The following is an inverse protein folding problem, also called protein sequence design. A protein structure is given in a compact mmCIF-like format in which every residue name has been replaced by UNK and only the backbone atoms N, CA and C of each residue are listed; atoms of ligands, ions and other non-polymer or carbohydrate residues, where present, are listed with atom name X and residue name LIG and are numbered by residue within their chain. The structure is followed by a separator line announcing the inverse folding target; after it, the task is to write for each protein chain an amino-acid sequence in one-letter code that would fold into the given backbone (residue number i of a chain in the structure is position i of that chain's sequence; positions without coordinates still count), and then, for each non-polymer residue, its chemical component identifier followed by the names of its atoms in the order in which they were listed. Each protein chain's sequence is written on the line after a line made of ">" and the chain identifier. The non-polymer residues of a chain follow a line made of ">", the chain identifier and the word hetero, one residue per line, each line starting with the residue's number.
data_IF_899520893754
#
_entry.id   IF_899520893754
#
_cell.length_a   1.000
_cell.length_b   1.000
_cell.length_c   1.000
_cell.angle_alpha   90.00
_cell.angle_beta   90.00
_cell.angle_gamma   90.00
#
_symmetry.space_group_name_H-M   'P 1'
#
loop_
_entity.id
_entity.type
_entity.pdbx_description
1 polymer ?
#
# COMPACT_ATOMS: atom_id res chain seq x y z
N UNK A 1 1.33 19.05 -9.06
CA UNK A 1 0.48 17.76 -8.85
C UNK A 1 0.66 16.83 -9.33
N UNK A 2 1.71 15.88 -9.54
CA UNK A 2 1.08 14.60 -10.71
C UNK A 2 -0.04 14.34 -11.16
N UNK A 3 -0.33 13.38 -12.21
CA UNK A 3 -1.74 13.11 -12.41
C UNK A 3 -1.52 11.52 -12.14
N UNK A 4 -2.14 11.04 -11.36
CA UNK A 4 -2.50 9.35 -10.86
C UNK A 4 -1.65 8.77 -11.99
N UNK A 5 -1.35 7.95 -11.69
CA UNK A 5 -0.97 6.48 -12.93
C UNK A 5 -2.57 5.65 -12.63
N UNK A 6 -2.21 5.23 -14.50
CA UNK A 6 -2.95 4.30 -15.06
C UNK A 6 -3.04 3.26 -13.97
N UNK A 7 -4.58 2.94 -14.03
CA UNK A 7 -4.45 1.29 -13.52
C UNK A 7 -5.03 0.60 -14.82
N UNK A 8 -4.00 -0.71 -14.77
CA UNK A 8 -3.60 -1.60 -16.14
C UNK A 8 -4.47 -2.76 -15.79
N UNK A 9 -4.27 -3.44 -14.15
CA UNK A 9 -4.24 -5.13 -13.90
C UNK A 9 -5.53 -5.21 -13.42
N UNK A 10 -6.46 -4.26 -12.24
CA UNK A 10 -7.79 -4.54 -11.74
C UNK A 10 -8.36 -3.86 -12.35
N UNK A 11 -9.80 -4.20 -12.87
CA UNK A 11 -10.86 -3.57 -13.21
C UNK A 11 -11.29 -2.35 -11.65
N UNK A 12 -12.55 -1.70 -12.25
CA UNK A 12 -12.71 -0.53 -11.32
C UNK A 12 -13.13 -1.03 -10.07
N UNK A 13 -13.87 -2.20 -10.01
CA UNK A 13 -14.39 -2.56 -8.53
C UNK A 13 -13.22 -3.24 -8.26
N UNK A 14 -12.37 -4.23 -8.21
CA UNK A 14 -11.28 -4.34 -7.48
C UNK A 14 -10.32 -3.28 -6.89
N UNK A 15 -10.03 -2.42 -7.96
CA UNK A 15 -9.17 -1.28 -7.61
C UNK A 15 -10.30 -0.46 -6.64
N UNK A 16 -11.31 -0.35 -6.71
CA UNK A 16 -12.25 0.60 -5.49
C UNK A 16 -12.07 -0.38 -4.25
N UNK A 17 -12.16 -1.39 -3.90
CA UNK A 17 -11.96 -2.75 -3.02
C UNK A 17 -10.56 -2.40 -2.36
N UNK A 18 -9.37 -2.47 -3.14
CA UNK A 18 -8.28 -2.54 -2.44
C UNK A 18 -7.73 -0.94 -2.07
N UNK A 19 -8.03 -0.42 -2.70
CA UNK A 19 -7.60 1.03 -2.40
C UNK A 19 -8.39 1.24 -0.87
N UNK A 20 -10.02 1.04 -1.10
CA UNK A 20 -10.81 1.15 0.27
C UNK A 20 -9.81 0.03 1.48
N UNK A 21 -9.36 -0.71 1.41
CA UNK A 21 -8.87 -1.46 1.93
C UNK A 21 -7.47 -0.82 2.62
N UNK A 22 -6.64 -0.54 2.11
CA UNK A 22 -4.96 0.44 2.15
C UNK A 22 -5.61 1.79 2.65
N UNK A 23 -6.22 2.22 2.15
CA UNK A 23 -7.43 3.45 2.93
C UNK A 23 -7.14 3.30 4.80
N UNK A 24 -7.72 2.16 4.72
CA UNK A 24 -7.90 1.72 6.37
C UNK A 24 -6.39 1.47 7.13
N UNK A 25 -5.80 0.54 6.27
CA UNK A 25 -4.86 0.26 7.12
C UNK A 25 -3.49 1.38 6.66
N UNK A 26 -3.82 2.01 6.21
CA UNK A 26 -2.73 3.57 6.36
C UNK A 26 -3.99 4.90 6.33
N UNK A 27 -4.48 4.92 6.93
CA UNK A 27 -5.54 5.95 7.29
C UNK A 27 -5.10 7.88 6.63
N UNK A 28 -5.79 8.54 6.30
CA UNK A 28 -4.98 9.88 6.22
C UNK A 28 -5.43 10.69 6.89
N UNK A 29 -4.88 11.56 7.29
CA UNK A 29 -5.49 13.05 8.41
C UNK A 29 -5.83 14.66 7.37
N UNK A 30 -6.24 14.91 8.11
CA UNK A 30 -6.05 16.66 7.45
C UNK A 30 -4.65 17.09 7.43
N UNK A 31 -3.58 16.77 8.04
CA UNK A 31 -2.34 16.92 8.42
C UNK A 31 -1.09 16.15 7.56
N UNK A 32 -1.38 15.04 7.32
CA UNK A 32 -1.05 13.57 6.99
C UNK A 32 -1.51 12.37 5.95
N UNK A 33 -0.32 12.77 4.59
CA UNK A 33 -0.87 11.85 3.84
C UNK A 33 -1.08 10.65 4.31
N UNK A 34 -2.19 9.82 4.07
CA UNK A 34 -2.33 8.55 3.97
C UNK A 34 -2.14 7.67 2.39
N UNK A 35 -2.64 6.41 2.30
CA UNK A 35 -2.22 5.13 1.08
C UNK A 35 -2.99 5.63 0.21
N UNK A 36 -4.63 6.75 -0.05
CA UNK A 36 -5.06 7.55 -0.72
C UNK A 36 -4.30 8.41 -1.40
N UNK A 37 -3.74 9.13 -0.91
CA UNK A 37 -2.77 10.61 -1.21
C UNK A 37 -1.61 10.19 -1.73
N UNK A 38 -0.91 8.72 -1.35
CA UNK A 38 0.49 8.64 -1.59
C UNK A 38 0.06 7.79 -2.95
N UNK A 39 -1.24 7.67 -3.30
CA UNK A 39 -1.25 6.36 -4.67
C UNK A 39 -0.81 5.07 -4.73
N UNK A 40 -1.01 4.61 -3.28
CA UNK A 40 -0.88 3.40 -3.36
C UNK A 40 -1.00 2.22 -3.79
N UNK A 41 -2.61 2.21 -4.57
CA UNK A 41 -3.62 1.44 -5.31
C UNK A 41 -2.39 1.28 -6.77
N UNK A 42 -1.79 2.60 -7.34
CA UNK A 42 -0.96 2.41 -8.37
C UNK A 42 -0.05 2.00 -8.22
N UNK A 43 0.85 1.64 -6.64
CA UNK A 43 2.05 0.54 -7.06
C UNK A 43 1.65 -0.52 -6.70
N UNK A 44 0.51 -1.16 -5.91
CA UNK A 44 0.05 -2.83 -6.22
C UNK A 44 -0.60 -2.79 -7.52
N UNK A 45 -1.34 -2.35 -8.43
CA UNK A 45 -1.81 -2.89 -9.73
C UNK A 45 -0.53 -2.86 -10.17
N UNK A 46 0.72 -2.02 -10.45
CA UNK A 46 1.87 -1.97 -11.02
C UNK A 46 2.36 -3.83 -10.82
N UNK A 47 2.72 -3.64 -10.15
CA UNK A 47 3.29 -4.80 -9.34
C UNK A 47 2.50 -5.95 -9.56
N UNK A 48 1.39 -5.86 -9.52
CA UNK A 48 0.53 -7.36 -9.66
C UNK A 48 0.41 -7.19 -11.65
N UNK A 49 0.55 -5.98 -12.23
CA UNK A 49 1.26 -6.31 -13.68
C UNK A 49 2.55 -7.10 -13.62
N UNK A 50 3.33 -6.90 -12.77
CA UNK A 50 4.76 -7.15 -12.96
C UNK A 50 5.49 -8.53 -12.38
N UNK A 51 5.98 -8.08 -11.40
CA UNK A 51 7.15 -8.91 -10.10
C UNK A 51 5.89 -9.52 -9.03
N UNK A 52 4.64 -9.30 -8.94
CA UNK A 52 3.86 -10.21 -8.24
C UNK A 52 2.81 -10.50 -9.35
N UNK A 53 3.14 -11.05 -10.15
CA UNK A 53 1.70 -11.22 -11.19
C UNK A 53 1.09 -12.67 -10.66
N UNK A 54 1.98 -13.98 -10.44
CA UNK A 54 1.15 -14.87 -9.32
C UNK A 54 0.36 -14.78 -8.73
N UNK A 55 0.39 -13.36 -8.11
CA UNK A 55 -0.95 -13.35 -6.66
C UNK A 55 -1.74 -12.77 -7.39
N UNK A 56 -2.33 -12.33 -8.91
CA UNK A 56 -3.61 -12.40 -8.84
C UNK A 56 -4.56 -12.47 -8.67
N UNK A 57 -4.54 -14.38 -8.92
CA UNK A 57 -5.65 -14.95 -8.93
C UNK A 57 -6.16 -15.00 -6.84
N UNK A 58 -5.21 -14.49 -6.16
CA UNK A 58 -5.69 -14.02 -4.51
C UNK A 58 -6.76 -12.97 -4.77
N UNK A 59 -5.84 -12.09 -5.37
CA UNK A 59 -5.90 -10.60 -5.47
C UNK A 59 -7.81 -10.79 -6.09
N UNK A 60 -8.21 -11.40 -7.17
CA UNK A 60 -9.35 -11.77 -7.49
C UNK A 60 -10.11 -12.37 -6.73
N UNK A 61 -9.88 -13.50 -6.17
CA UNK A 61 -10.97 -14.42 -5.24
C UNK A 61 -10.61 -13.72 -3.63
N UNK A 62 -9.97 -12.97 -3.14
CA UNK A 62 -9.86 -12.24 -1.64
C UNK A 62 -10.84 -10.90 -2.09
N UNK A 63 -10.91 -10.16 -3.15
CA UNK A 63 -11.79 -8.68 -3.61
C UNK A 63 -13.55 -10.09 -3.61
N UNK A 64 -13.88 -10.99 -4.28
CA UNK A 64 -14.65 -11.62 -4.62
C UNK A 64 -15.34 -11.90 -2.81
N UNK A 65 -14.79 -12.85 -1.95
CA UNK A 65 -14.51 -13.02 -0.62
C UNK A 65 -14.96 -12.27 0.13
N UNK A 66 -14.23 -11.15 0.16
CA UNK A 66 -14.42 -10.00 0.89
C UNK A 66 -15.78 -9.21 1.18
N UNK A 67 -16.11 -9.01 -0.11
CA UNK A 67 -17.42 -8.12 -0.99
C UNK A 67 -18.51 -9.30 -0.26
N UNK A 68 -18.54 -10.68 -0.39
CA UNK A 68 -19.32 -11.31 0.17
C UNK A 68 -19.45 -11.71 1.64
N UNK A 69 -18.66 -11.38 2.06
CA UNK A 69 -18.42 -10.79 4.08
C UNK A 69 -19.11 -10.08 4.13
N UNK A 70 -18.61 -8.81 3.56
CA UNK A 70 -19.10 -7.29 3.97
C UNK A 70 -20.81 -7.97 3.47
N UNK A 71 -21.42 -7.87 2.41
CA UNK A 71 -22.67 -8.30 1.89
C UNK A 71 -22.93 -8.66 3.16
N UNK A 72 -22.94 -9.60 3.40
CA UNK A 72 -23.54 -10.86 4.24
C UNK A 72 -23.73 -10.30 5.75
N UNK A 73 -22.37 -9.05 6.08
CA UNK A 73 -22.33 -8.36 7.71
C UNK A 73 -23.45 -7.01 7.66
N UNK A 74 -23.16 -6.46 6.29
CA UNK A 74 -23.53 -5.02 6.56
C UNK A 74 -24.45 -4.91 4.90
N UNK A 75 -24.88 -5.80 3.88
CA UNK A 75 -25.58 -5.80 2.75
C UNK A 75 -25.21 -4.66 1.71
N UNK A 76 -23.70 -4.46 2.11
CA UNK A 76 -23.14 -3.68 1.00
C UNK A 76 -21.60 -4.70 0.41
N UNK A 77 -21.04 -4.46 -0.76
CA UNK A 77 -19.90 -4.67 -0.88
C UNK A 77 -19.06 -3.76 -0.50
N UNK A 78 -17.67 -4.64 0.27
CA UNK A 78 -17.39 -4.15 0.85
C UNK A 78 -16.52 -2.46 0.77
N UNK A 79 -16.12 -1.98 -0.18
CA UNK A 79 -15.99 -0.82 -1.04
C UNK A 79 -16.75 -0.03 -0.43
N UNK A 80 -18.49 0.38 -0.63
CA UNK A 80 -19.56 0.45 -0.14
C UNK A 80 -19.88 0.83 1.40
N UNK A 81 -18.83 -0.37 1.86
CA UNK A 81 -19.29 0.28 3.86
C UNK A 81 -18.43 1.11 3.86
N UNK A 82 -19.28 1.97 5.22
CA UNK A 82 -18.74 2.84 6.13
C UNK A 82 -17.74 2.64 6.79
N UNK A 83 -16.63 3.30 6.97
CA UNK A 83 -15.31 3.26 7.29
C UNK A 83 -14.77 2.60 8.86
N UNK A 84 -16.50 2.56 9.27
CA UNK A 84 -16.43 2.07 10.51
C UNK A 84 -16.20 0.22 10.50
N UNK A 85 -17.40 -0.01 9.72
CA UNK A 85 -17.56 -1.35 8.75
C UNK A 85 -16.69 -2.12 8.19
N UNK A 86 -15.80 -1.34 7.94
CA UNK A 86 -14.34 -1.34 6.90
C UNK A 86 -13.22 -1.89 8.10
N UNK A 87 -13.03 -1.14 9.23
CA UNK A 87 -12.04 -1.00 10.13
C UNK A 87 -12.71 -2.80 10.78
N UNK A 88 -13.63 -3.03 10.95
CA UNK A 88 -14.10 -4.02 11.85
C UNK A 88 -13.61 -5.47 11.06
N UNK A 89 -14.14 -5.15 9.75
CA UNK A 89 -14.17 -6.42 9.14
C UNK A 89 -12.14 -6.68 8.70
N UNK A 90 -11.91 -5.37 8.50
CA UNK A 90 -10.32 -5.88 8.78
C UNK A 90 -8.75 -6.23 9.73
N UNK A 91 -9.86 -5.64 10.80
CA UNK A 91 -9.52 -5.74 12.06
C UNK A 91 -9.56 -7.13 12.39
N UNK A 92 -10.81 -7.92 12.29
CA UNK A 92 -11.01 -9.76 12.77
C UNK A 92 -9.79 -10.27 11.75
N UNK A 93 -9.27 -9.89 10.43
CA UNK A 93 -8.86 -10.44 9.38
C UNK A 93 -6.89 -10.23 9.66
N UNK A 94 -7.14 -8.93 10.17
CA UNK A 94 -5.84 -8.75 10.79
C UNK A 94 -4.96 -8.76 11.86
N UNK A 95 -6.04 -9.38 12.98
CA UNK A 95 -5.81 -9.84 14.16
C UNK A 95 -5.14 -11.05 14.21
N UNK A 96 -5.41 -12.19 13.33
CA UNK A 96 -5.51 -13.79 13.06
C UNK A 96 -4.32 -13.83 11.89
N UNK A 97 -3.74 -12.61 11.85
CA UNK A 97 -2.30 -12.61 10.91
C UNK A 97 -0.95 -14.07 11.23
N UNK A 98 -1.24 -14.49 12.57
CA UNK A 98 -0.25 -15.49 12.74
C UNK A 98 -1.08 -16.98 12.59
N UNK A 99 -0.55 -18.11 11.97
CA UNK A 99 -0.66 -18.70 10.64
C UNK A 99 -1.83 -19.55 9.75
N UNK A 100 -2.12 -18.61 9.77
CA UNK A 100 -3.59 -19.10 8.96
C UNK A 100 -3.75 -20.30 7.63
N UNK A 101 -2.77 -20.58 7.27
CA UNK A 101 -2.60 -21.86 5.81
C UNK A 101 -2.72 -22.46 6.71
N UNK A 102 -2.51 -23.58 7.71
CA UNK A 102 -2.36 -25.01 8.17
C UNK A 102 -2.97 -24.95 9.49
N UNK A 103 -3.83 -24.46 9.97
CA UNK A 103 -4.37 -23.97 11.37
C UNK A 103 -6.07 -25.03 11.32
N UNK A 104 -5.59 -26.16 11.90
CA UNK A 104 -6.72 -27.70 11.92
C UNK A 104 -8.07 -26.73 12.01
N UNK A 105 -9.21 -26.45 11.53
CA UNK A 105 -10.46 -26.26 11.84
C UNK A 105 -11.21 -24.97 11.54
N UNK A 106 -10.07 -24.17 10.68
CA UNK A 106 -10.64 -22.89 10.27
C UNK A 106 -10.90 -23.23 8.64
N UNK A 107 -12.21 -22.61 8.13
CA UNK A 107 -12.56 -22.48 6.64
C UNK A 107 -11.51 -21.80 6.14
N UNK A 108 -11.79 -22.64 4.71
CA UNK A 108 -11.18 -22.35 3.57
C UNK A 108 -11.11 -20.53 3.36
N UNK A 109 -12.21 -20.42 3.39
CA UNK A 109 -12.51 -18.63 3.18
C UNK A 109 -12.48 -17.63 4.24
N UNK A 110 -12.19 -18.34 5.03
CA UNK A 110 -11.59 -17.31 6.58
C UNK A 110 -9.69 -17.63 6.27
N UNK A 111 -9.57 -18.60 5.72
CA UNK A 111 -7.68 -18.49 5.73
C UNK A 111 -7.55 -18.00 4.24
N UNK A 112 -8.41 -17.52 3.43
CA UNK A 112 -8.22 -17.57 2.32
C UNK A 112 -8.06 -15.74 2.32
N UNK A 113 -9.10 -14.92 2.94
CA UNK A 113 -9.38 -13.52 3.68
C UNK A 113 -8.37 -13.43 4.17
N UNK A 114 -7.52 -14.05 5.16
CA UNK A 114 -6.59 -13.76 6.28
C UNK A 114 -5.16 -13.28 5.56
N UNK A 115 -5.09 -14.48 4.35
CA UNK A 115 -3.81 -14.30 3.55
C UNK A 115 -4.06 -13.06 3.24
N UNK A 116 -4.81 -12.77 2.10
CA UNK A 116 -5.33 -12.05 1.15
C UNK A 116 -5.33 -10.26 1.88
N UNK A 117 -5.45 -10.57 3.65
CA UNK A 117 -5.45 -8.70 4.11
C UNK A 117 -4.04 -9.32 4.48
N UNK A 118 -3.66 -9.56 4.77
CA UNK A 118 -1.74 -9.74 4.96
C UNK A 118 -0.96 -9.15 3.72
N UNK A 119 -1.21 -9.86 2.63
CA UNK A 119 -0.54 -9.63 1.30
C UNK A 119 -1.00 -7.79 1.16
N UNK A 120 -2.39 -7.47 1.77
CA UNK A 120 -2.76 -6.21 0.61
C UNK A 120 -1.87 -5.51 1.83
N UNK A 121 -2.10 -5.54 3.28
CA UNK A 121 -1.60 -5.39 4.38
C UNK A 121 0.25 -4.35 3.54
N UNK A 122 1.13 -5.88 3.67
CA UNK A 122 2.33 -5.73 2.84
C UNK A 122 2.41 -5.32 1.93
N UNK A 123 1.33 -5.20 0.26
CA UNK A 123 1.52 -4.16 -0.51
C UNK A 123 1.37 -2.76 -0.31
N UNK A 124 0.59 -2.30 0.92
CA UNK A 124 0.11 -1.42 1.35
C UNK A 124 1.25 -0.02 1.81
N UNK A 125 2.18 -0.64 2.57
CA UNK A 125 3.52 -0.80 3.64
C UNK A 125 4.39 -0.32 2.44
N UNK A 126 4.63 -1.36 1.45
CA UNK A 126 5.43 -1.09 0.20
C UNK A 126 5.18 -0.23 -1.04
N UNK A 127 3.75 0.08 -0.89
CA UNK A 127 3.20 1.17 -1.77
C UNK A 127 3.52 2.70 -1.14
N UNK A 128 3.04 2.43 0.42
CA UNK A 128 3.63 3.90 0.88
C UNK A 128 4.68 4.45 0.58
N UNK A 129 5.77 3.74 1.18
CA UNK A 129 7.48 3.55 1.89
C UNK A 129 7.95 3.49 0.49
N UNK A 130 8.12 2.56 -0.55
CA UNK A 130 8.73 2.53 -1.65
C UNK A 130 9.23 3.77 -2.43
N UNK A 131 10.45 3.91 -3.14
CA UNK A 131 10.53 5.04 -4.52
C UNK A 131 9.36 5.17 -5.32
N UNK A 132 8.86 6.64 -5.79
CA UNK A 132 8.11 6.76 -6.46
C UNK A 132 7.90 6.30 -7.18
N UNK A 133 9.12 5.60 -7.95
CA UNK A 133 9.23 5.00 -9.10
C UNK A 133 8.69 4.47 -9.28
N UNK A 134 8.19 2.94 -8.82
CA UNK A 134 7.19 2.17 -8.27
C UNK A 134 6.04 1.93 -8.71
N UNK A 135 5.34 4.06 -8.28
CA UNK A 135 3.86 3.99 -8.79
C UNK A 135 3.24 4.70 -7.54
N UNK A 136 3.71 3.86 -6.13
CA UNK A 136 3.13 4.65 -4.67
C UNK A 136 3.82 5.90 -4.37
N UNK A 137 3.74 5.90 -2.71
CA UNK A 137 4.71 6.86 -2.33
C UNK A 137 4.69 8.78 -2.75
N UNK A 138 3.61 9.04 -4.09
CA UNK A 138 3.55 9.91 -4.79
C UNK A 138 4.05 11.14 -3.86
N UNK A 139 5.17 11.47 -4.87
CA UNK A 139 5.62 13.28 -4.25
C UNK A 139 6.39 12.64 -3.12
N UNK A 140 6.88 12.02 -2.90
CA UNK A 140 7.52 11.18 -1.89
C UNK A 140 6.83 11.42 -0.23
N UNK A 141 5.21 11.40 -0.36
CA UNK A 141 4.34 11.33 0.62
C UNK A 141 4.74 10.71 2.08
N UNK A 142 4.91 9.29 1.79
CA UNK A 142 5.16 8.43 2.77
C UNK A 142 6.60 9.03 3.24
N UNK A 143 7.84 9.54 2.89
CA UNK A 143 9.22 9.59 2.99
C UNK A 143 8.85 10.87 4.29
N UNK A 144 8.31 11.99 3.65
CA UNK A 144 8.00 13.18 3.94
C UNK A 144 7.79 12.75 5.74
N UNK A 145 6.62 12.08 5.86
CA UNK A 145 6.05 11.00 7.60
C UNK A 145 6.93 10.89 8.29
N UNK A 146 7.99 10.31 7.44
CA UNK A 146 9.45 9.36 8.69
C UNK A 146 10.52 10.60 8.71
N UNK A 147 10.41 11.69 7.57
CA UNK A 147 11.58 12.28 7.36
C UNK A 147 12.70 11.54 6.70
N UNK A 148 12.24 10.86 5.97
CA UNK A 148 13.06 9.93 5.07
C UNK A 148 13.68 10.93 3.86
N UNK A 149 14.92 11.10 3.36
CA UNK A 149 15.34 11.57 2.28
C UNK A 149 15.48 11.18 1.19
N UNK A 150 14.86 10.03 1.07
CA UNK A 150 14.98 9.24 -0.02
C UNK A 150 16.18 8.55 -0.67
N UNK A 151 16.73 8.38 -1.97
CA UNK A 151 17.60 7.55 -2.48
C UNK A 151 18.49 8.39 -2.59
N UNK A 152 19.70 8.33 -1.79
CA UNK A 152 20.90 8.73 -1.74
C UNK A 152 22.31 7.91 -2.04
N UNK A 153 23.48 9.01 -2.87
CA UNK A 153 24.56 8.21 -2.88
C UNK A 153 25.60 7.96 -1.36
N UNK A 154 25.33 8.51 -0.61
CA UNK A 154 25.72 8.83 0.60
C UNK A 154 25.61 10.00 1.40
N UNK A 155 26.01 10.55 2.55
CA UNK A 155 25.46 10.72 4.18
C UNK A 155 27.12 11.48 4.07
N UNK A 156 26.86 13.09 4.60
CA UNK A 156 27.86 13.84 5.09
C UNK A 156 28.29 13.09 6.75
N UNK A 157 29.59 13.58 6.98
CA UNK A 157 29.69 13.07 8.41
C UNK A 157 28.41 14.05 9.43
N UNK A 158 28.55 15.56 8.97
CA UNK A 158 27.48 16.09 9.87
C UNK A 158 26.02 15.14 9.62
N UNK A 159 25.58 14.90 8.58
CA UNK A 159 24.08 14.21 8.25
C UNK A 159 24.26 12.71 9.07
N UNK A 160 25.30 12.40 9.37
CA UNK A 160 25.69 11.22 10.36
C UNK A 160 25.57 11.20 11.61
N UNK A 161 25.47 12.57 12.16
CA UNK A 161 25.69 13.37 13.96
C UNK A 161 24.35 12.61 14.49
N UNK A 162 24.35 12.03 15.40
CA UNK A 162 23.36 11.86 16.79
C UNK A 162 22.16 13.23 16.15
N UNK A 163 21.09 12.73 16.52
CA UNK A 163 20.38 13.79 16.96
C UNK A 163 20.13 14.95 15.64
N UNK A 164 20.92 14.41 14.51
CA UNK A 164 20.36 15.29 13.04
C UNK A 164 19.16 14.83 12.04
N UNK A 165 18.37 16.23 12.38
CA UNK A 165 17.18 15.95 11.54
C UNK A 165 17.18 15.88 10.38
N UNK A 166 16.78 14.32 9.80
CA UNK A 166 16.89 14.23 8.25
C UNK A 166 15.77 14.81 7.58
N UNK A 167 14.63 15.43 8.33
CA UNK A 167 13.50 16.16 7.48
C UNK A 167 13.93 17.62 6.94
N UNK A 168 15.09 18.00 6.88
CA UNK A 168 15.64 18.85 6.20
C UNK A 168 16.44 18.78 5.16
N UNK A 169 16.62 17.42 5.00
CA UNK A 169 17.30 17.28 3.45
C UNK A 169 16.45 17.15 2.71
N UNK A 170 16.06 17.31 1.24
CA UNK A 170 14.94 17.25 0.44
C UNK A 170 15.29 15.86 -0.06
N UNK A 171 13.59 15.65 -0.63
CA UNK A 171 13.72 14.26 -0.60
C UNK A 171 14.16 14.07 -2.36
N UNK A 172 14.77 12.75 -2.69
CA UNK A 172 15.80 12.56 -3.55
C UNK A 172 14.78 11.34 -3.83
N UNK A 173 14.68 11.26 -5.37
CA UNK A 173 13.75 9.62 -5.63
C UNK A 173 14.95 9.42 -6.83
N UNK A 174 14.73 8.09 -6.90
CA UNK A 174 15.64 7.15 -7.61
C UNK A 174 15.98 7.45 -9.46
N UNK A 175 14.83 8.55 -9.52
CA UNK A 175 14.45 8.95 -11.07
C UNK A 175 15.42 10.24 -10.96
N UNK A 176 15.94 10.89 -9.69
CA UNK A 176 16.19 12.45 -9.83
C UNK A 176 18.07 12.37 -9.80
N UNK A 177 18.20 10.71 -9.26
CA UNK A 177 19.57 9.91 -9.20
C UNK A 177 20.01 9.53 -10.45
N UNK A 178 19.22 9.34 -11.31
CA UNK A 178 19.34 8.77 -12.60
C UNK A 178 19.60 10.25 -13.62
N UNK A 179 18.91 10.96 -13.12
CA UNK A 179 18.47 12.64 -13.85
C UNK A 179 20.12 13.03 -13.99
N UNK A 180 20.35 13.29 -12.50
CA UNK A 180 22.20 13.84 -11.77
C UNK A 180 23.15 13.05 -12.32
N UNK A 181 23.20 11.56 -12.25
CA UNK A 181 24.32 10.48 -13.50
C UNK A 181 24.30 11.41 -14.84
N UNK A 182 22.75 11.09 -15.55
CA UNK A 182 22.68 11.27 -16.95
C UNK A 182 23.42 12.90 -17.29
N UNK A 183 23.15 14.20 -16.23
CA UNK A 183 23.75 15.54 -16.48
C UNK A 183 25.65 15.70 -16.48
N UNK A 184 25.85 14.33 -15.82
CA UNK A 184 27.56 14.30 -15.48
C UNK A 184 28.18 13.69 -16.50
N UNK A 185 27.29 13.47 -17.69
CA UNK A 185 28.42 12.94 -19.19
C UNK A 185 28.65 13.68 -19.53
#
# INVERSE_FOLDING_TARGET
>A
MSERGAITCFNAHQAATVEAMAARIIPGSQDDPGAREADVIVYIDRALAGAYGHLQPLYRRGVEALDRRAAESHGAPFAECSEAQQDALLGDLLADVAPALDTPGVDEDTSLLSYFAAVVHQHTIEGMFGDPAYGGNRDGAGWKLLGFPGARWGYSAEEMRYGFDSGQIPVTTLEDLRRQRAGRR
#
